data_IF_032124220153
#
_entry.id   IF_032124220153
#
_cell.length_a   1.000
_cell.length_b   1.000
_cell.length_c   1.000
_cell.angle_alpha   90.00
_cell.angle_beta   90.00
_cell.angle_gamma   90.00
#
_symmetry.space_group_name_H-M   'P 1'
#
loop_
_entity.id
_entity.type
_entity.pdbx_description
1 polymer ?
#
# COMPACT_ATOMS: atom_id res chain seq x y z
N UNK A 1 -52.56 18.92 11.86
CA UNK A 1 -51.64 17.88 12.07
C UNK A 1 -50.37 18.36 11.15
N UNK A 2 -50.28 18.62 9.92
CA UNK A 2 -49.17 18.72 9.57
C UNK A 2 -47.72 19.67 10.45
N UNK A 3 -47.92 20.57 11.15
CA UNK A 3 -47.20 21.00 11.33
C UNK A 3 -46.53 20.74 12.58
N UNK A 4 -47.55 19.77 13.60
CA UNK A 4 -47.31 19.25 14.75
C UNK A 4 -46.32 17.76 14.33
N UNK A 5 -46.63 17.30 13.24
CA UNK A 5 -45.58 16.50 12.60
C UNK A 5 -43.75 16.77 12.28
N UNK A 6 -43.86 18.30 11.74
CA UNK A 6 -42.97 18.76 11.14
C UNK A 6 -42.19 19.30 12.63
N UNK A 7 -42.77 19.60 13.82
CA UNK A 7 -42.13 19.96 15.11
C UNK A 7 -41.67 18.28 15.32
N UNK A 8 -42.27 17.55 15.56
CA UNK A 8 -41.33 16.26 16.04
C UNK A 8 -40.18 15.69 14.93
N UNK A 9 -40.55 16.18 13.68
CA UNK A 9 -39.33 15.40 12.95
C UNK A 9 -38.24 16.49 13.17
N UNK A 10 -38.30 17.59 13.12
CA UNK A 10 -37.58 18.76 13.58
C UNK A 10 -36.42 18.14 15.24
N UNK A 11 -37.57 18.14 16.15
CA UNK A 11 -36.85 17.51 17.23
C UNK A 11 -36.25 16.46 17.25
N UNK A 12 -36.56 15.43 16.42
CA UNK A 12 -35.98 14.31 16.46
C UNK A 12 -34.65 13.86 15.70
N UNK A 13 -34.65 15.02 14.43
CA UNK A 13 -33.11 15.15 13.84
C UNK A 13 -32.05 15.96 14.51
N UNK A 14 -32.79 17.16 15.78
CA UNK A 14 -32.05 17.54 15.96
C UNK A 14 -31.07 16.84 17.07
N UNK A 15 -32.17 16.26 18.08
CA UNK A 15 -31.06 15.31 19.06
C UNK A 15 -30.31 14.16 18.51
N UNK A 16 -30.87 13.44 17.15
CA UNK A 16 -30.14 12.58 16.89
C UNK A 16 -28.65 13.13 16.04
N UNK A 17 -28.61 14.15 15.77
CA UNK A 17 -27.33 14.89 15.33
C UNK A 17 -26.48 15.48 16.41
N UNK A 18 -27.10 15.66 17.52
CA UNK A 18 -26.40 15.98 18.66
C UNK A 18 -26.35 14.92 19.41
N UNK A 19 -26.70 14.01 19.22
CA UNK A 19 -26.29 12.13 20.53
C UNK A 19 -24.74 12.12 19.42
N UNK A 20 -25.16 11.94 18.19
CA UNK A 20 -24.36 11.20 17.25
C UNK A 20 -23.06 12.20 17.34
N UNK A 21 -22.46 13.52 17.50
CA UNK A 21 -21.42 14.11 17.62
C UNK A 21 -20.78 13.83 18.66
N UNK A 22 -21.69 13.64 19.80
CA UNK A 22 -20.94 13.56 21.22
C UNK A 22 -20.04 11.65 21.62
N UNK A 23 -20.99 11.28 20.32
CA UNK A 23 -20.64 9.90 20.47
C UNK A 23 -19.34 9.44 19.13
N UNK A 24 -18.64 10.36 18.67
CA UNK A 24 -17.63 10.45 18.25
C UNK A 24 -16.24 9.99 18.67
N UNK A 25 -15.98 8.73 18.57
CA UNK A 25 -14.73 7.88 19.30
C UNK A 25 -13.61 9.17 19.16
N UNK A 26 -12.81 9.60 19.74
CA UNK A 26 -11.76 10.30 19.39
C UNK A 26 -11.11 9.46 18.14
N UNK A 27 -11.13 9.93 17.17
CA UNK A 27 -9.94 8.72 16.06
C UNK A 27 -8.41 8.37 16.75
N UNK A 28 -8.55 6.95 16.88
CA UNK A 28 -7.35 6.52 17.84
C UNK A 28 -6.17 7.34 17.27
N UNK A 29 -5.54 7.95 18.16
CA UNK A 29 -4.48 8.85 18.38
C UNK A 29 -3.47 7.75 17.62
N UNK A 30 -2.99 7.94 16.73
CA UNK A 30 -2.15 7.33 15.87
C UNK A 30 -0.50 7.91 16.76
N UNK A 31 -0.31 7.48 17.89
CA UNK A 31 0.98 7.66 18.33
C UNK A 31 2.02 6.65 17.24
N UNK A 32 1.89 7.57 16.42
CA UNK A 32 3.21 7.14 15.83
C UNK A 32 4.58 7.03 16.67
N UNK A 33 4.58 5.64 17.39
CA UNK A 33 5.33 5.54 17.88
C UNK A 33 6.85 5.28 17.23
N UNK A 34 7.31 6.44 17.10
CA UNK A 34 7.86 7.03 15.75
C UNK A 34 8.53 5.96 15.06
N UNK A 35 8.57 6.20 14.48
CA UNK A 35 9.25 4.83 13.38
C UNK A 35 10.53 5.31 13.30
N UNK A 36 11.46 4.19 13.44
CA UNK A 36 12.95 4.78 13.10
C UNK A 36 13.27 4.72 11.87
N UNK A 37 14.08 5.88 11.88
CA UNK A 37 14.04 5.94 10.34
C UNK A 37 14.44 4.98 9.27
N UNK A 38 14.39 4.21 8.29
CA UNK A 38 14.49 2.93 7.90
C UNK A 38 16.21 3.36 7.87
N UNK A 39 16.66 2.05 8.07
CA UNK A 39 18.05 2.18 8.07
C UNK A 39 18.57 2.75 6.70
N UNK A 40 19.82 3.07 6.39
CA UNK A 40 20.34 3.48 4.72
C UNK A 40 20.45 2.16 4.16
N UNK A 41 20.25 2.14 3.17
CA UNK A 41 20.41 0.99 2.33
C UNK A 41 21.96 0.56 2.14
N UNK A 42 22.37 -0.91 2.76
CA UNK A 42 23.82 -0.98 2.58
C UNK A 42 24.14 -0.89 1.19
N UNK A 43 24.97 -0.26 0.95
CA UNK A 43 26.19 0.23 -0.47
C UNK A 43 26.54 -0.78 -1.12
N UNK A 44 26.14 -2.29 -0.49
CA UNK A 44 26.69 -3.47 -1.50
C UNK A 44 25.34 -3.97 -2.67
N UNK A 45 26.05 -3.63 -3.71
CA UNK A 45 24.84 -3.96 -4.78
C UNK A 45 24.66 -2.68 -5.93
N UNK A 46 25.67 -1.50 -5.71
CA UNK A 46 25.84 -0.76 -6.76
C UNK A 46 27.24 -1.37 -7.62
N UNK A 47 26.94 -2.81 -8.06
CA UNK A 47 27.67 -3.12 -9.25
C UNK A 47 27.48 -2.47 -10.55
N UNK A 48 28.76 -2.10 -11.06
CA UNK A 48 28.20 -1.58 -12.20
C UNK A 48 28.12 -2.75 -13.17
N UNK A 49 27.01 -2.53 -13.58
CA UNK A 49 25.74 -3.67 -14.59
C UNK A 49 26.58 -3.92 -15.33
N UNK A 50 27.63 -4.91 -15.38
CA UNK A 50 28.45 -5.35 -16.62
C UNK A 50 28.00 -5.63 -18.01
N UNK A 51 28.08 -4.65 -18.95
CA UNK A 51 27.29 -4.25 -20.31
C UNK A 51 26.78 -5.22 -20.95
N UNK A 52 27.73 -6.91 -20.76
CA UNK A 52 27.50 -8.11 -21.39
C UNK A 52 26.98 -9.51 -20.54
N UNK A 53 26.51 -8.40 -18.86
CA UNK A 53 26.27 -9.41 -18.19
C UNK A 53 24.97 -10.81 -18.90
N UNK A 54 24.11 -9.90 -19.15
CA UNK A 54 22.78 -10.66 -20.33
C UNK A 54 23.19 -11.41 -21.08
N UNK A 55 23.89 -10.93 -21.63
CA UNK A 55 24.31 -12.35 -23.32
C UNK A 55 25.47 -12.89 -22.38
N UNK A 56 26.29 -12.78 -21.86
CA UNK A 56 26.88 -14.39 -20.79
C UNK A 56 25.94 -14.79 -20.80
N UNK A 57 25.22 -14.95 -19.59
CA UNK A 57 24.45 -15.84 -18.94
C UNK A 57 23.13 -16.27 -20.19
N UNK A 58 22.78 -15.76 -20.95
CA UNK A 58 22.06 -16.30 -22.21
C UNK A 58 22.77 -17.01 -23.19
N UNK A 59 23.94 -17.03 -23.16
CA UNK A 59 24.89 -17.91 -23.37
C UNK A 59 24.81 -18.94 -22.93
N UNK A 60 25.51 -18.78 -21.58
CA UNK A 60 25.50 -19.62 -20.67
C UNK A 60 23.99 -20.93 -20.26
N UNK A 61 23.16 -20.27 -20.34
CA UNK A 61 21.82 -20.76 -20.32
C UNK A 61 21.19 -21.75 -21.59
N UNK A 62 21.71 -21.18 -22.69
CA UNK A 62 21.51 -21.49 -23.71
C UNK A 62 21.81 -23.06 -23.86
N UNK A 63 20.88 -23.59 -24.63
CA UNK A 63 21.47 -25.19 -24.55
C UNK A 63 22.56 -25.47 -25.77
N UNK A 64 24.00 -25.32 -26.04
CA UNK A 64 24.75 -25.25 -26.69
C UNK A 64 23.94 -26.53 -27.81
N UNK A 65 24.37 -25.98 -28.82
CA UNK A 65 23.48 -26.79 -30.29
C UNK A 65 24.57 -27.97 -30.22
N UNK A 66 24.53 -29.10 -29.52
CA UNK A 66 24.91 -30.42 -29.86
C UNK A 66 24.62 -30.50 -31.18
N UNK A 67 26.32 -30.70 -31.80
CA UNK A 67 26.48 -31.14 -33.45
C UNK A 67 25.38 -32.56 -33.60
N UNK A 68 24.07 -32.15 -34.54
CA UNK A 68 23.32 -33.33 -34.45
C UNK A 68 24.12 -34.00 -35.70
N UNK A 69 24.90 -35.09 -34.95
CA UNK A 69 25.76 -35.88 -35.72
C UNK A 69 24.54 -37.11 -36.74
N UNK A 70 24.69 -36.36 -37.93
CA UNK A 70 23.37 -36.89 -38.85
C UNK A 70 23.86 -38.70 -39.16
N UNK A 71 23.27 -39.21 -38.84
CA UNK A 71 22.92 -40.52 -39.37
C UNK A 71 22.75 -41.10 -40.74
#
# INVERSE_FOLDING_TARGET
MLNRIRFACVTSLLLLSCGCQSYSPAPPRVVAVGCQLSPAPAAWFMEQREPNLTQRLLNELSPLPERVTKD
#
